data_IF_235155305035
#
_entry.id   IF_235155305035
#
_cell.length_a   1.000
_cell.length_b   1.000
_cell.length_c   1.000
_cell.angle_alpha   90.00
_cell.angle_beta   90.00
_cell.angle_gamma   90.00
#
_symmetry.space_group_name_H-M   'P 1'
#
loop_
_entity.id
_entity.type
_entity.pdbx_description
1 polymer ?
#
# COMPACT_ATOMS: atom_id res chain seq x y z
N UNK A 1 7.20 -14.23 19.53
CA UNK A 1 5.58 -14.22 19.17
C UNK A 1 5.11 -14.36 17.62
N UNK A 2 5.40 -13.86 16.73
CA UNK A 2 4.93 -14.33 15.24
C UNK A 2 4.72 -15.71 14.86
N UNK A 3 5.97 -16.65 15.26
CA UNK A 3 5.67 -17.93 15.24
C UNK A 3 4.31 -18.49 15.90
N UNK A 4 3.95 -18.38 16.68
CA UNK A 4 3.15 -18.17 17.90
C UNK A 4 2.00 -18.19 17.48
N UNK A 5 2.09 -16.78 16.54
CA UNK A 5 0.39 -16.28 15.91
C UNK A 5 0.43 -17.48 14.96
N UNK A 6 1.37 -17.42 13.87
CA UNK A 6 1.31 -18.44 12.99
C UNK A 6 0.83 -20.01 13.07
N UNK A 7 1.68 -20.59 14.64
CA UNK A 7 0.73 -21.68 15.42
C UNK A 7 -0.67 -21.48 15.45
N UNK A 8 -1.11 -20.52 16.03
CA UNK A 8 -2.95 -20.04 16.11
C UNK A 8 -3.43 -19.85 15.16
N UNK A 9 -3.39 -20.25 13.53
CA UNK A 9 -3.67 -19.79 12.26
C UNK A 9 -3.84 -18.31 11.80
N UNK A 10 -3.22 -17.45 12.84
CA UNK A 10 -3.12 -16.24 12.39
C UNK A 10 -1.91 -15.76 10.83
N UNK A 11 -2.47 -14.86 10.42
CA UNK A 11 -1.69 -14.44 9.04
C UNK A 11 -0.88 -13.14 9.98
N UNK A 12 0.31 -12.84 9.47
CA UNK A 12 1.22 -11.85 9.83
C UNK A 12 1.62 -10.90 9.39
N UNK A 13 2.05 -9.79 9.35
CA UNK A 13 2.66 -8.42 8.96
C UNK A 13 3.31 -7.68 9.82
N UNK A 14 4.47 -7.13 9.37
CA UNK A 14 5.41 -6.38 10.25
C UNK A 14 5.21 -5.21 9.53
N UNK A 15 5.70 -4.21 10.36
CA UNK A 15 6.24 -2.92 10.32
C UNK A 15 7.36 -2.56 10.56
N UNK A 16 8.30 -2.51 9.41
CA UNK A 16 9.62 -3.34 8.52
C UNK A 16 10.54 -2.15 8.24
N UNK A 17 11.79 -1.89 9.18
CA UNK A 17 12.89 -0.94 8.44
C UNK A 17 12.41 0.65 8.10
N UNK A 18 11.74 0.90 8.93
CA UNK A 18 11.43 2.20 9.41
C UNK A 18 12.13 3.39 9.29
N UNK A 19 12.71 3.39 10.83
CA UNK A 19 14.33 4.37 10.89
C UNK A 19 15.42 3.71 10.54
N UNK A 20 15.26 2.32 10.39
CA UNK A 20 16.69 1.76 10.34
C UNK A 20 16.69 0.66 9.51
N UNK A 21 17.70 0.07 8.63
CA UNK A 21 17.77 -1.32 8.69
C UNK A 21 17.66 -2.30 9.51
N UNK A 22 17.09 -2.87 9.99
CA UNK A 22 17.20 -3.44 11.28
C UNK A 22 16.64 -5.37 10.64
N UNK A 23 16.26 -5.72 9.42
CA UNK A 23 16.01 -7.00 9.12
C UNK A 23 14.62 -7.10 9.23
N UNK A 24 13.87 -6.38 9.48
CA UNK A 24 12.36 -6.87 9.68
C UNK A 24 12.16 -6.82 8.26
N UNK A 25 11.85 -6.78 6.42
CA UNK A 25 11.44 -7.21 5.58
C UNK A 25 12.02 -8.54 5.44
N UNK A 26 13.18 -8.91 5.40
CA UNK A 26 14.12 -9.90 5.36
C UNK A 26 13.09 -11.05 6.62
N UNK A 27 12.80 -10.68 7.49
CA UNK A 27 12.18 -11.77 8.50
C UNK A 27 10.52 -11.74 8.23
N UNK A 28 9.51 -10.81 7.91
CA UNK A 28 8.39 -10.79 6.83
C UNK A 28 8.47 -12.21 5.78
N UNK A 29 9.42 -11.62 4.99
CA UNK A 29 9.82 -12.94 3.67
C UNK A 29 10.14 -14.37 4.00
N UNK A 30 10.67 -14.77 5.47
CA UNK A 30 10.76 -15.71 5.89
C UNK A 30 10.15 -16.34 6.45
N UNK A 31 8.96 -15.52 7.37
CA UNK A 31 8.24 -15.96 8.11
C UNK A 31 6.52 -15.90 6.74
N UNK A 32 6.94 -15.82 5.53
CA UNK A 32 5.71 -15.65 4.43
C UNK A 32 4.50 -14.65 5.33
N UNK A 33 5.20 -13.27 5.76
CA UNK A 33 3.84 -12.66 6.02
C UNK A 33 3.17 -12.15 4.86
N UNK A 34 2.09 -11.35 5.15
CA UNK A 34 1.13 -11.08 3.96
C UNK A 34 1.72 -9.74 3.45
N UNK A 35 2.38 -9.13 4.29
CA UNK A 35 3.13 -7.74 3.85
C UNK A 35 3.89 -7.61 5.10
N UNK A 36 5.01 -6.29 4.59
CA UNK A 36 6.19 -5.74 5.13
C UNK A 36 5.63 -4.14 5.26
N UNK A 37 5.95 -3.28 6.09
CA UNK A 37 4.85 -2.02 6.20
C UNK A 37 6.34 -1.47 6.53
N UNK A 38 5.83 0.02 5.64
CA UNK A 38 6.98 1.00 5.87
C UNK A 38 8.45 0.94 4.79
N UNK A 39 9.26 0.22 5.18
CA UNK A 39 10.87 -0.29 4.26
C UNK A 39 11.44 1.15 3.76
N UNK A 40 11.29 2.52 4.55
CA UNK A 40 12.15 3.61 4.17
C UNK A 40 13.58 3.29 4.50
N UNK A 41 13.71 2.34 5.10
CA UNK A 41 15.49 2.46 5.38
C UNK A 41 15.89 1.07 5.29
N UNK A 42 14.84 0.25 4.68
CA UNK A 42 15.30 -0.99 4.05
C UNK A 42 16.62 -1.30 3.18
N UNK A 43 17.69 -2.23 3.58
CA UNK A 43 18.73 -2.25 2.09
C UNK A 43 18.43 -3.07 1.04
N UNK A 44 19.46 -3.32 0.28
CA UNK A 44 19.41 -3.70 -1.17
C UNK A 44 19.06 -5.05 -0.97
N UNK A 45 19.66 -6.08 0.13
CA UNK A 45 19.39 -7.08 0.31
C UNK A 45 17.83 -7.64 0.54
N UNK A 46 17.33 -6.90 1.46
CA UNK A 46 16.33 -6.83 1.89
C UNK A 46 14.65 -6.24 0.93
N UNK A 47 15.39 -5.57 -0.51
CA UNK A 47 14.73 -5.45 -1.26
C UNK A 47 14.29 -6.49 -2.55
N UNK A 48 15.96 -6.93 -2.44
CA UNK A 48 16.22 -8.50 -3.60
C UNK A 48 14.87 -9.26 -2.81
N UNK A 49 14.87 -9.91 -1.44
CA UNK A 49 14.15 -11.16 -0.74
C UNK A 49 12.97 -10.29 -1.21
N UNK A 50 12.44 -9.49 -0.78
CA UNK A 50 10.82 -8.70 -1.35
C UNK A 50 10.30 -9.22 -2.03
N UNK A 51 11.07 -8.93 -3.54
CA UNK A 51 10.74 -9.05 -5.01
C UNK A 51 10.85 -10.67 -5.53
N UNK A 52 11.69 -11.17 -4.20
CA UNK A 52 11.45 -12.93 -5.27
C UNK A 52 10.25 -13.42 -4.32
N UNK A 53 9.29 -12.78 -3.47
CA UNK A 53 8.79 -13.17 -2.35
C UNK A 53 7.28 -12.80 -2.62
N UNK A 54 5.93 -13.48 -1.83
CA UNK A 54 4.73 -13.06 -1.93
C UNK A 54 4.07 -12.25 -0.55
N UNK A 55 5.09 -12.15 -0.22
CA UNK A 55 4.95 -10.46 0.57
C UNK A 55 5.01 -8.82 0.30
N UNK A 56 3.60 -8.66 0.37
CA UNK A 56 3.02 -7.61 0.07
C UNK A 56 4.35 -6.15 0.35
N UNK A 57 5.02 -5.32 -0.08
CA UNK A 57 5.87 -4.16 0.24
C UNK A 57 4.71 -3.09 0.41
N UNK A 58 4.41 -2.56 1.35
CA UNK A 58 3.02 -1.59 1.63
C UNK A 58 4.13 -0.14 2.12
N UNK A 59 4.24 0.37 1.01
CA UNK A 59 4.45 1.84 1.87
C UNK A 59 3.91 2.59 2.33
N UNK A 60 3.87 3.70 2.84
CA UNK A 60 3.61 4.62 3.86
C UNK A 60 3.91 5.75 3.74
N UNK A 61 3.70 6.47 2.31
CA UNK A 61 4.63 8.15 2.20
C UNK A 61 4.16 9.04 2.94
N UNK A 62 2.85 9.01 3.46
CA UNK A 62 2.18 10.06 4.27
C UNK A 62 3.27 9.81 5.66
N UNK A 63 3.27 8.74 6.17
CA UNK A 63 4.70 8.62 7.42
C UNK A 63 5.70 9.60 7.11
N UNK A 64 6.14 8.92 6.10
CA UNK A 64 7.92 9.97 5.37
C UNK A 64 7.52 11.52 5.57
N UNK A 65 6.44 11.84 4.68
CA UNK A 65 5.70 13.06 4.79
C UNK A 65 5.76 13.78 5.96
N UNK A 66 5.05 12.67 6.85
CA UNK A 66 4.86 13.96 8.21
C UNK A 66 5.88 13.75 9.07
N UNK A 67 6.90 12.80 9.09
CA UNK A 67 7.82 12.82 9.99
C UNK A 67 9.06 13.96 9.17
N UNK A 68 9.25 13.99 8.13
CA UNK A 68 9.76 15.01 7.40
C UNK A 68 10.94 13.84 7.16
N UNK A 69 10.63 12.46 7.03
CA UNK A 69 11.81 11.26 7.08
C UNK A 69 11.85 11.26 5.35
N UNK A 70 13.34 10.55 4.75
CA UNK A 70 13.31 9.92 3.27
C UNK A 70 11.59 9.07 3.01
N UNK A 71 11.95 9.29 1.79
CA UNK A 71 10.68 7.91 1.06
C UNK A 71 11.01 6.68 0.63
N UNK A 72 10.14 5.99 0.85
CA UNK A 72 10.64 4.20 0.24
C UNK A 72 10.76 4.20 -1.14
N UNK A 73 12.15 3.29 -1.35
CA UNK A 73 12.27 3.16 -2.50
C UNK A 73 11.61 2.16 -3.48
N UNK A 74 10.47 2.87 -3.68
CA UNK A 74 8.96 2.53 -4.56
C UNK A 74 9.47 1.48 -5.83
N UNK A 75 9.75 3.06 -6.67
CA UNK A 75 10.32 2.54 -8.16
C UNK A 75 11.15 1.51 -7.85
N UNK A 76 12.54 1.51 -7.45
CA UNK A 76 13.19 0.33 -7.21
C UNK A 76 12.78 -1.48 -6.38
N UNK A 77 11.78 -1.01 -5.73
CA UNK A 77 10.95 -2.23 -5.34
C UNK A 77 9.83 -2.56 -6.52
N UNK A 78 9.51 -1.71 -7.43
CA UNK A 78 9.04 -2.18 -8.64
C UNK A 78 9.42 -2.72 -10.00
N UNK A 79 10.62 -1.97 -9.95
CA UNK A 79 11.67 -2.59 -11.19
C UNK A 79 12.41 -4.27 -10.83
N UNK A 80 12.36 -4.38 -9.65
CA UNK A 80 13.03 -5.45 -9.19
C UNK A 80 11.81 -6.60 -9.41
N UNK A 81 10.52 -6.06 -9.38
CA UNK A 81 9.22 -7.30 -9.55
C UNK A 81 8.50 -7.39 -7.93
N UNK A 82 8.71 -6.79 -6.91
CA UNK A 82 8.43 -6.65 -5.82
C UNK A 82 6.61 -6.31 -5.84
N UNK A 83 6.02 -6.91 -5.23
CA UNK A 83 4.12 -6.51 -4.91
C UNK A 83 4.57 -5.20 -4.25
N UNK A 84 4.01 -4.41 -4.85
CA UNK A 84 3.82 -3.16 -3.83
C UNK A 84 2.59 -2.36 -3.69
N UNK A 85 2.08 -1.97 -2.05
CA UNK A 85 0.84 -1.58 -1.84
C UNK A 85 1.01 -0.37 -1.47
N UNK A 86 -0.25 0.52 -1.21
CA UNK A 86 0.14 1.85 -0.26
C UNK A 86 -1.25 1.80 0.93
N UNK A 87 -0.79 2.48 1.74
CA UNK A 87 -2.07 2.84 2.71
C UNK A 87 -1.45 4.32 3.31
N UNK A 88 -2.36 4.56 4.17
CA UNK A 88 -2.09 6.13 4.96
C UNK A 88 -1.63 6.06 5.63
N UNK A 89 -1.14 5.05 6.45
CA UNK A 89 -0.62 4.73 8.17
C UNK A 89 -1.81 5.70 8.94
N UNK A 90 -3.05 5.61 8.79
CA UNK A 90 -3.33 6.92 9.56
C UNK A 90 -3.47 6.71 10.70
N UNK A 91 -2.90 7.39 11.60
CA UNK A 91 -2.18 6.88 13.46
C UNK A 91 -1.95 8.53 14.09
N UNK A 92 -2.19 8.61 15.80
CA UNK A 92 -2.42 10.20 16.11
C UNK A 92 -1.00 10.19 15.74
N UNK A 93 0.40 9.58 16.21
CA UNK A 93 1.58 9.65 16.14
C UNK A 93 2.31 10.24 15.18
N UNK A 94 2.54 9.82 13.92
CA UNK A 94 3.39 9.54 12.49
C UNK A 94 2.40 9.71 11.20
N UNK A 95 1.76 10.00 11.91
CA UNK A 95 0.64 9.68 9.86
C UNK A 95 -1.11 10.22 10.55
N UNK A 96 -1.52 11.54 10.26
CA UNK A 96 -2.64 12.41 10.61
C UNK A 96 -2.96 12.67 9.40
N UNK A 97 -2.77 11.85 8.22
CA UNK A 97 -3.38 11.53 6.92
C UNK A 97 -4.79 11.07 6.30
N UNK A 98 -5.82 11.00 6.36
CA UNK A 98 -6.82 9.74 5.90
C UNK A 98 -7.22 9.81 4.67
N UNK A 99 -6.74 11.01 3.51
CA UNK A 99 -7.06 11.06 2.48
C UNK A 99 -6.66 10.15 1.18
N UNK A 100 -6.70 9.31 0.75
CA UNK A 100 -6.31 8.09 0.14
C UNK A 100 -5.90 9.11 -1.30
N UNK A 101 -6.14 9.82 -1.94
CA UNK A 101 -5.23 10.72 -2.73
C UNK A 101 -4.46 11.54 -2.66
N UNK A 102 -4.09 11.57 -1.63
CA UNK A 102 -2.76 12.76 -1.03
C UNK A 102 -2.01 11.73 -0.54
N UNK A 103 -2.23 10.13 -0.49
CA UNK A 103 -1.16 9.29 -0.46
C UNK A 103 -0.66 8.83 -1.84
N UNK A 104 -1.22 8.76 -2.75
CA UNK A 104 -1.41 8.26 -4.11
C UNK A 104 -0.39 9.12 -4.67
N UNK A 105 -0.94 10.66 -4.59
CA UNK A 105 0.12 11.68 -5.04
C UNK A 105 1.49 11.67 -4.68
N UNK A 106 1.47 11.67 -2.92
CA UNK A 106 3.05 11.17 -2.22
C UNK A 106 3.88 10.34 -3.12
N UNK A 107 3.12 8.89 -3.67
CA UNK A 107 3.35 7.48 -4.04
C UNK A 107 4.18 7.95 -5.39
N UNK A 108 3.35 8.78 -6.50
CA UNK A 108 4.19 9.30 -7.39
C UNK A 108 4.99 10.01 -7.71
N UNK A 109 4.65 11.36 -6.89
CA UNK A 109 5.85 11.95 -6.29
C UNK A 109 7.15 11.62 -6.30
N UNK A 110 7.08 11.15 -5.20
CA UNK A 110 8.34 11.06 -3.91
C UNK A 110 8.54 9.12 -4.17
N UNK A 111 8.12 8.33 -4.40
CA UNK A 111 8.35 7.15 -4.15
C UNK A 111 8.46 6.56 -5.59
N UNK A 112 8.38 7.52 -6.91
CA UNK A 112 8.49 7.34 -8.08
C UNK A 112 7.68 6.47 -8.72
N UNK A 113 6.40 6.26 -8.31
CA UNK A 113 5.43 5.25 -8.75
C UNK A 113 5.06 6.01 -10.02
N UNK A 114 4.01 5.51 -11.29
CA UNK A 114 3.36 5.82 -12.42
C UNK A 114 1.83 6.08 -11.71
N UNK A 115 1.20 6.77 -12.20
CA UNK A 115 -0.46 6.60 -11.52
C UNK A 115 -1.49 5.28 -11.64
N UNK A 116 -0.74 4.91 -12.82
CA UNK A 116 -1.03 3.31 -12.91
C UNK A 116 -0.50 2.67 -12.06
N UNK A 117 0.57 2.43 -11.53
CA UNK A 117 0.78 1.29 -10.60
C UNK A 117 0.62 1.89 -9.37
N UNK A 118 0.64 3.33 -8.92
CA UNK A 118 -0.63 3.84 -7.57
C UNK A 118 -1.53 3.48 -7.37
N UNK A 119 -2.50 3.28 -8.41
CA UNK A 119 -4.16 3.16 -8.79
C UNK A 119 -3.71 1.57 -8.17
N UNK A 120 -3.34 0.45 -8.83
CA UNK A 120 -3.39 -0.98 -8.25
C UNK A 120 -2.85 -0.72 -7.27
N UNK A 121 -1.50 0.06 -6.40
CA UNK A 121 -0.91 -0.23 -5.52
C UNK A 121 -1.79 -0.11 -4.54
N UNK A 122 -3.00 0.74 -4.43
CA UNK A 122 -4.39 1.19 -3.31
C UNK A 122 -5.51 0.39 -3.67
N UNK A 123 -5.63 -0.79 -4.80
CA UNK A 123 -7.00 -1.16 -5.03
C UNK A 123 -6.15 -2.81 -5.08
N UNK A 124 -5.54 -3.54 -6.00
CA UNK A 124 -5.15 -4.64 -6.18
C UNK A 124 -4.18 -5.23 -5.32
N UNK A 125 -3.54 -4.53 -4.89
CA UNK A 125 -2.28 -4.92 -4.44
C UNK A 125 -2.59 -4.86 -2.84
N UNK A 126 -3.26 -3.77 -2.30
CA UNK A 126 -3.70 -3.41 -0.88
C UNK A 126 -4.69 -4.62 -0.88
N UNK A 127 -5.57 -4.84 -1.70
CA UNK A 127 -6.60 -6.31 -1.34
C UNK A 127 -5.51 -7.41 -1.27
N UNK A 128 -4.90 -8.06 -2.08
CA UNK A 128 -3.48 -8.94 -2.03
C UNK A 128 -2.74 -9.09 -0.30
N UNK A 129 -2.88 -7.83 -0.18
CA UNK A 129 -2.01 -7.64 1.32
C UNK A 129 -3.09 -7.98 2.43
N UNK A 130 -4.28 -7.80 2.20
CA UNK A 130 -5.16 -8.51 3.45
C UNK A 130 -5.85 -9.72 2.96
N UNK A 131 -5.24 -10.16 1.74
CA UNK A 131 -5.53 -11.82 1.69
C UNK A 131 -7.08 -11.60 0.90
N UNK A 132 -7.52 -10.64 0.39
CA UNK A 132 -9.16 -10.55 -0.11
C UNK A 132 -9.14 -10.27 -1.69
N UNK A 133 -7.65 -10.80 -2.15
CA UNK A 133 -8.13 -10.52 -3.85
C UNK A 133 -8.61 -11.21 -4.54
N UNK A 134 -9.65 -12.28 -3.94
CA UNK A 134 -10.78 -13.19 -4.50
C UNK A 134 -11.89 -12.58 -4.54
N UNK A 135 -12.04 -11.24 -3.97
CA UNK A 135 -13.33 -10.87 -3.68
C UNK A 135 -13.48 -8.93 -3.82
N UNK A 136 -11.78 -8.62 -3.67
CA UNK A 136 -11.36 -7.34 -3.57
C UNK A 136 -10.99 -6.23 -4.59
N UNK A 137 -10.24 -5.37 -4.80
CA UNK A 137 -9.38 -4.75 -5.10
C UNK A 137 -9.86 -4.41 -6.89
N UNK A 138 -10.93 -5.36 -7.77
CA UNK A 138 -10.86 -5.18 -9.13
C UNK A 138 -12.29 -4.78 -9.29
N UNK A 139 -12.72 -4.58 -10.27
CA UNK A 139 -13.95 -4.10 -11.62
C UNK A 139 -14.46 -5.75 -12.09
N UNK A 140 -14.73 -6.82 -11.50
CA UNK A 140 -14.99 -8.08 -12.21
C UNK A 140 -15.69 -8.80 -12.18
N UNK A 141 -16.64 -9.54 -12.38
CA UNK A 141 -17.49 -10.24 -12.40
C UNK A 141 -16.87 -11.36 -11.10
N UNK A 142 -18.30 -11.62 -9.65
CA UNK A 142 -18.19 -12.33 -8.40
C UNK A 142 -16.89 -11.81 -7.70
N UNK A 143 -16.85 -10.37 -7.97
CA UNK A 143 -16.12 -9.21 -7.36
C UNK A 143 -17.10 -8.26 -6.10
N UNK A 144 -16.99 -7.99 -5.08
CA UNK A 144 -17.65 -7.30 -4.00
C UNK A 144 -17.55 -5.77 -4.98
N UNK A 145 -19.40 -5.30 -4.72
CA UNK A 145 -19.45 -4.28 -5.60
C UNK A 145 -19.31 -3.11 -4.90
N UNK A 146 -17.91 -2.95 -4.57
CA UNK A 146 -17.23 -1.76 -3.72
C UNK A 146 -17.00 -0.68 -4.78
N UNK A 147 -17.18 0.27 -5.10
CA UNK A 147 -17.02 1.33 -6.25
C UNK A 147 -16.89 2.73 -5.74
N UNK A 148 -15.91 3.26 -6.43
CA UNK A 148 -15.63 4.79 -6.04
C UNK A 148 -15.67 5.47 -6.94
N UNK A 149 -17.03 6.42 -7.27
CA UNK A 149 -17.49 7.11 -8.54
C UNK A 149 -16.61 8.88 -8.61
N UNK A 150 -16.02 8.79 -9.33
CA UNK A 150 -15.11 10.31 -9.27
C UNK A 150 -15.31 11.02 -10.03
N UNK A 151 -15.20 12.48 -10.19
CA UNK A 151 -15.51 13.52 -10.82
C UNK A 151 -13.83 14.09 -11.84
N UNK A 152 -13.37 13.19 -12.26
CA UNK A 152 -12.56 13.51 -13.09
C UNK A 152 -12.97 12.69 -14.66
N UNK A 153 -12.18 13.06 -15.95
CA UNK A 153 -12.30 13.02 -16.70
C UNK A 153 -11.29 11.95 -17.70
N UNK A 154 -10.02 12.22 -16.93
CA UNK A 154 -9.23 10.95 -16.72
C UNK A 154 -8.43 10.19 -15.22
N UNK A 155 -8.01 9.22 -15.24
CA UNK A 155 -7.59 8.86 -14.21
C UNK A 155 -6.26 9.65 -13.57
N UNK A 156 -5.63 10.11 -14.49
CA UNK A 156 -4.30 10.90 -14.10
C UNK A 156 -4.72 12.42 -13.29
N UNK A 157 -5.91 12.87 -13.51
CA UNK A 157 -6.48 13.78 -12.85
C UNK A 157 -6.32 13.46 -11.09
N UNK A 158 -6.45 12.68 -10.94
CA UNK A 158 -6.48 11.77 -9.38
C UNK A 158 -5.35 12.54 -8.70
N UNK A 159 -4.21 12.52 -9.05
CA UNK A 159 -2.69 12.76 -9.01
C UNK A 159 -2.51 14.41 -8.75
N UNK A 160 -3.32 15.19 -9.72
CA UNK A 160 -3.41 16.28 -9.96
C UNK A 160 -4.06 17.18 -8.93
N UNK A 161 -5.26 16.53 -8.86
CA UNK A 161 -6.25 17.33 -8.52
C UNK A 161 -6.45 16.45 -6.44
N UNK A 162 -5.40 15.93 -6.27
CA UNK A 162 -5.34 15.00 -5.04
C UNK A 162 -6.01 16.28 -3.47
N UNK A 163 -6.06 17.22 -3.75
CA UNK A 163 -6.69 18.27 -2.69
C UNK A 163 -8.22 18.37 -2.80
N UNK A 164 -8.29 18.04 -3.84
CA UNK A 164 -9.88 18.40 -4.18
C UNK A 164 -10.94 17.75 -3.58
N UNK A 165 -12.26 18.36 -3.70
CA UNK A 165 -13.35 17.35 -3.36
C UNK A 165 -14.19 16.16 -4.64
N UNK A 166 -12.58 15.09 -5.35
CA UNK A 166 -13.19 14.15 -6.59
C UNK A 166 -14.19 13.26 -6.19
N UNK A 167 -14.69 12.47 -4.84
CA UNK A 167 -15.71 11.83 -4.65
C UNK A 167 -16.93 12.43 -5.01
N UNK A 168 -17.88 11.92 -6.17
CA UNK A 168 -19.14 12.03 -6.78
C UNK A 168 -19.96 11.19 -5.99
N UNK A 169 -19.49 9.58 -5.58
CA UNK A 169 -20.27 8.75 -4.94
C UNK A 169 -19.36 7.33 -4.90
N UNK A 170 -20.05 7.05 -3.63
CA UNK A 170 -19.56 5.39 -3.13
C UNK A 170 -20.47 4.50 -3.13
N UNK A 171 -20.59 3.40 -3.70
CA UNK A 171 -21.03 2.27 -3.57
C UNK A 171 -20.34 0.83 -2.93
N UNK A 172 -20.56 0.35 -1.76
CA UNK A 172 -20.18 -0.37 -1.24
C UNK A 172 -21.44 -1.66 -0.84
N UNK A 173 -21.17 -3.36 -1.59
CA UNK A 173 -21.33 -4.36 -1.32
C UNK A 173 -23.09 -4.07 -2.15
N UNK A 174 -22.86 -3.07 -3.35
CA UNK A 174 -23.46 -2.71 -4.07
C UNK A 174 -24.87 -2.15 -3.94
N UNK A 175 -24.44 -1.14 -3.16
CA UNK A 175 -25.41 -0.22 -2.52
C UNK A 175 -24.81 0.74 -2.14
N UNK A 176 -25.74 2.03 -2.66
CA UNK A 176 -25.36 3.65 -2.91
C UNK A 176 -24.91 4.10 -1.14
N UNK A 177 -23.70 4.56 -0.81
CA UNK A 177 -23.90 5.04 0.30
C UNK A 177 -22.87 6.81 0.27
N UNK A 178 -22.74 7.38 -0.53
CA UNK A 178 -22.60 8.41 -1.02
C UNK A 178 -22.84 8.39 -1.84
#
# INVERSE_FOLDING_TARGET
>A
YLSKAKKMGFKTKLHADELSSSGGGRLAVELGATSADHLISADNETLELLAKSDTVCTLLPGTSFFLNEDFARGRELIDRGAIVALASDFNPGSCNIYNPFLIIFLAVSRCGLSVEEAINAYTVNSAYALRLESRKGRVEQGYDADLLLLKVKDYSEIVYNFSRDLVKGVIKSGKKVR
#
